data_IF_768579344512
#
_entry.id   IF_768579344512
#
_cell.length_a   1.000
_cell.length_b   1.000
_cell.length_c   1.000
_cell.angle_alpha   90.00
_cell.angle_beta   90.00
_cell.angle_gamma   90.00
#
_symmetry.space_group_name_H-M   'P 1'
#
loop_
_entity.id
_entity.type
_entity.pdbx_description
1 polymer ?
#
# COMPACT_ATOMS: atom_id res chain seq x y z
N UNK A 1 -14.41 -20.68 82.43
CA UNK A 1 -15.25 -20.20 81.33
C UNK A 1 -14.87 -18.82 81.35
N UNK A 2 -14.24 -18.32 80.34
CA UNK A 2 -13.51 -16.97 80.70
C UNK A 2 -12.56 -16.42 79.23
N UNK A 3 -13.29 -15.79 78.45
CA UNK A 3 -12.53 -15.42 77.01
C UNK A 3 -11.45 -15.73 76.53
N UNK A 4 -11.57 -16.75 75.36
CA UNK A 4 -10.68 -16.36 74.08
C UNK A 4 -10.17 -15.52 73.70
N UNK A 5 -8.97 -14.43 73.48
CA UNK A 5 -8.63 -13.78 72.86
C UNK A 5 -8.58 -13.76 71.45
N UNK A 6 -9.18 -13.11 70.66
CA UNK A 6 -9.57 -12.90 68.66
C UNK A 6 -8.44 -11.59 68.75
N UNK A 7 -7.51 -11.50 67.50
CA UNK A 7 -6.27 -10.93 67.08
C UNK A 7 -7.11 -10.30 65.79
N UNK A 8 -7.93 -8.91 65.42
CA UNK A 8 -8.36 -8.49 64.67
C UNK A 8 -7.02 -7.91 63.63
N UNK A 9 -6.78 -8.87 62.49
CA UNK A 9 -5.56 -8.92 61.45
C UNK A 9 -6.49 -7.56 60.26
N UNK A 10 -5.83 -6.52 60.59
CA UNK A 10 -6.47 -5.40 59.18
C UNK A 10 -5.81 -5.51 58.19
N UNK A 11 -6.72 -6.50 57.22
CA UNK A 11 -6.27 -6.48 56.03
C UNK A 11 -6.03 -5.43 55.02
N UNK A 12 -4.30 -4.96 54.86
CA UNK A 12 -4.41 -4.52 53.86
C UNK A 12 -5.23 -4.26 52.50
N UNK A 13 -5.61 -3.69 52.00
CA UNK A 13 -6.53 -3.71 50.79
C UNK A 13 -5.60 -3.29 49.84
N UNK A 14 -5.25 -3.93 48.57
CA UNK A 14 -3.86 -4.13 47.33
C UNK A 14 -4.50 -3.06 46.67
N UNK A 15 -4.24 -1.85 46.68
CA UNK A 15 -4.45 -0.85 45.51
C UNK A 15 -3.65 -1.10 44.08
N UNK A 16 -3.26 -2.50 43.99
CA UNK A 16 -2.19 -2.60 42.97
C UNK A 16 -2.89 -2.68 41.67
N UNK A 17 -3.79 -2.90 41.26
CA UNK A 17 -4.80 -3.51 40.58
C UNK A 17 -4.81 -3.10 39.03
N UNK A 18 -5.30 -1.52 39.57
CA UNK A 18 -5.98 -0.59 38.44
C UNK A 18 -4.78 0.22 37.47
N UNK A 19 -3.52 0.37 37.92
CA UNK A 19 -2.41 0.77 36.87
C UNK A 19 -2.46 -0.75 35.52
N UNK A 20 -2.45 -1.99 36.11
CA UNK A 20 -2.76 -3.02 35.05
C UNK A 20 -3.33 -3.21 33.81
N UNK A 21 -4.81 -2.74 34.16
CA UNK A 21 -5.91 -2.47 33.87
C UNK A 21 -5.88 -2.03 32.87
N UNK A 22 -5.12 -0.41 33.40
CA UNK A 22 -5.38 0.75 32.29
C UNK A 22 -3.73 0.84 31.40
N UNK A 23 -2.93 -0.18 31.46
CA UNK A 23 -1.50 -0.33 30.63
C UNK A 23 -2.10 -1.31 29.87
N UNK A 24 -3.02 -2.30 30.17
CA UNK A 24 -3.29 -3.42 29.19
C UNK A 24 -4.26 -2.32 27.71
N UNK A 25 -5.00 -1.78 28.19
CA UNK A 25 -6.15 -1.06 27.52
C UNK A 25 -5.67 -0.51 26.22
N UNK A 26 -4.19 0.55 27.11
CA UNK A 26 -3.59 1.28 25.48
C UNK A 26 -2.81 0.09 25.11
N UNK A 27 -2.12 -0.83 25.15
CA UNK A 27 -1.76 -1.98 24.18
C UNK A 27 -2.75 -2.41 23.58
N UNK A 28 -3.79 -2.25 23.91
CA UNK A 28 -5.09 -3.02 22.78
C UNK A 28 -5.52 -2.02 22.07
N UNK A 29 -5.75 -0.84 22.29
CA UNK A 29 -5.76 0.48 21.30
C UNK A 29 -4.49 0.68 20.51
N UNK A 30 -3.32 0.84 21.07
CA UNK A 30 -2.33 0.66 20.07
C UNK A 30 -2.50 -0.47 19.02
N UNK A 31 -2.76 -1.58 19.38
CA UNK A 31 -3.07 -3.04 18.36
C UNK A 31 -4.05 -2.49 17.37
N UNK A 32 -4.85 -2.31 17.63
CA UNK A 32 -6.24 -2.51 17.07
C UNK A 32 -5.54 -1.38 15.82
N UNK A 33 -4.90 0.15 15.96
CA UNK A 33 -4.87 1.17 15.37
C UNK A 33 -3.70 1.29 14.21
N UNK A 34 -2.80 0.00 15.02
CA UNK A 34 -2.02 -0.70 13.75
C UNK A 34 -2.29 -1.63 12.86
N UNK A 35 -3.40 -2.65 13.67
CA UNK A 35 -4.09 -3.20 12.63
C UNK A 35 -4.80 -2.37 11.59
N UNK A 36 -5.34 -1.81 11.85
CA UNK A 36 -6.44 -1.01 10.83
C UNK A 36 -5.48 -0.11 9.78
N UNK A 37 -4.53 -0.23 10.40
CA UNK A 37 -3.11 1.04 9.09
C UNK A 37 -2.46 0.36 8.70
N UNK A 38 -2.52 -1.15 8.35
CA UNK A 38 -1.75 -2.14 7.89
C UNK A 38 -3.04 -2.33 6.65
N UNK A 39 -4.02 -2.41 6.57
CA UNK A 39 -5.14 -2.12 5.51
C UNK A 39 -4.80 -0.56 4.71
N UNK A 40 -3.43 -1.11 3.67
CA UNK A 40 -3.10 -0.36 2.73
C UNK A 40 -4.42 -1.11 1.65
N UNK A 41 -5.03 -0.75 1.09
CA UNK A 41 -5.99 -0.85 0.23
C UNK A 41 -5.06 -2.02 -0.42
N UNK A 42 -5.43 -3.37 -0.41
CA UNK A 42 -4.55 -4.10 -1.20
C UNK A 42 -5.21 -3.63 -2.83
N UNK A 43 -3.72 -3.06 -3.41
CA UNK A 43 -3.54 -2.28 -4.76
C UNK A 43 -4.68 -3.16 -5.67
N UNK A 44 -5.39 -2.89 -5.48
CA UNK A 44 -6.61 -3.04 -6.98
C UNK A 44 -6.13 -4.09 -7.83
N UNK A 45 -6.02 -5.37 -8.06
CA UNK A 45 -5.32 -5.99 -9.49
C UNK A 45 -5.22 -5.44 -10.60
N UNK A 46 -3.92 -4.25 -11.00
CA UNK A 46 -4.04 -3.28 -11.64
C UNK A 46 -3.66 -4.67 -13.21
N UNK A 47 -5.27 -4.25 -13.81
CA UNK A 47 -5.42 -5.09 -15.06
C UNK A 47 -4.51 -4.64 -16.06
N UNK A 48 -4.20 -3.92 -15.97
CA UNK A 48 -3.27 -3.35 -17.31
C UNK A 48 -1.42 -3.00 -17.01
N UNK A 49 -0.65 -3.10 -17.78
CA UNK A 49 0.45 -3.20 -17.24
C UNK A 49 1.65 -1.82 -16.85
N UNK A 50 0.62 -0.70 -17.58
CA UNK A 50 1.02 0.46 -17.33
C UNK A 50 0.39 1.06 -16.04
N UNK A 51 -0.94 0.66 -15.66
CA UNK A 51 -1.66 0.61 -14.19
C UNK A 51 -0.93 0.39 -12.90
N UNK A 52 0.29 -1.31 -13.26
CA UNK A 52 0.07 -2.10 -12.03
C UNK A 52 1.55 -1.63 -12.16
N UNK A 53 2.79 -0.92 -13.04
CA UNK A 53 4.01 0.03 -12.72
C UNK A 53 3.43 1.15 -12.30
N UNK A 54 2.84 1.84 -12.25
CA UNK A 54 2.51 2.80 -11.55
C UNK A 54 1.97 2.85 -10.09
N UNK A 55 2.14 1.99 -9.78
CA UNK A 55 1.76 1.39 -8.23
C UNK A 55 3.15 1.19 -7.50
N UNK A 56 4.30 1.52 -8.19
CA UNK A 56 5.49 1.70 -7.99
C UNK A 56 6.25 2.82 -8.16
N UNK A 57 5.42 3.70 -8.89
CA UNK A 57 5.77 4.91 -9.17
C UNK A 57 6.57 4.62 -10.85
N UNK A 58 6.56 3.67 -11.43
CA UNK A 58 7.59 3.36 -12.26
C UNK A 58 6.29 3.35 -13.60
N UNK A 59 7.04 3.25 -14.51
CA UNK A 59 6.05 3.12 -16.31
C UNK A 59 6.09 1.85 -16.83
N UNK A 60 5.28 1.49 -17.59
CA UNK A 60 5.48 0.46 -18.49
C UNK A 60 5.00 1.04 -20.14
N UNK A 61 6.44 1.26 -20.91
CA UNK A 61 6.42 1.98 -21.67
C UNK A 61 6.72 1.11 -23.61
N UNK A 62 6.44 1.60 -24.39
CA UNK A 62 6.48 0.49 -25.85
C UNK A 62 7.29 1.18 -26.75
N UNK A 63 7.07 0.72 -27.90
CA UNK A 63 8.02 1.59 -28.81
C UNK A 63 6.85 1.43 -30.40
N UNK A 64 6.29 2.53 -30.27
CA UNK A 64 5.47 3.06 -31.32
C UNK A 64 5.80 3.20 -33.01
N UNK A 65 5.08 3.21 -33.98
CA UNK A 65 5.75 2.76 -35.07
C UNK A 65 4.26 3.56 -35.88
N UNK A 66 4.47 4.95 -36.33
CA UNK A 66 3.75 5.94 -36.99
C UNK A 66 2.69 5.33 -37.90
N UNK A 67 3.44 4.42 -38.88
CA UNK A 67 2.57 3.47 -40.35
C UNK A 67 1.74 2.03 -39.51
N UNK A 68 1.70 2.29 -38.40
CA UNK A 68 0.92 0.92 -37.68
C UNK A 68 -0.46 2.05 -36.87
N UNK A 69 -0.64 3.39 -36.91
CA UNK A 69 -1.73 3.81 -36.06
C UNK A 69 -3.12 3.91 -36.91
N UNK A 70 -3.23 3.51 -38.11
CA UNK A 70 -4.49 3.25 -38.93
C UNK A 70 -4.71 2.02 -38.85
N UNK A 71 -3.96 0.88 -37.82
CA UNK A 71 -4.25 -0.63 -37.14
C UNK A 71 -5.68 0.08 -35.34
N UNK A 72 -6.85 -0.56 -35.88
CA UNK A 72 -7.37 -0.30 -34.47
C UNK A 72 -6.80 -1.20 -33.56
N UNK A 73 -6.21 -2.19 -34.11
CA UNK A 73 -5.92 -3.63 -32.60
C UNK A 73 -4.95 -2.94 -32.01
N UNK A 74 -3.70 -2.08 -32.79
CA UNK A 74 -2.69 -1.78 -32.52
C UNK A 74 -2.71 -0.64 -31.65
N UNK A 75 -3.74 0.43 -31.80
CA UNK A 75 -3.98 1.09 -31.17
C UNK A 75 -4.50 1.34 -29.98
N UNK A 76 -5.46 0.18 -30.00
CA UNK A 76 -6.49 -0.18 -28.66
C UNK A 76 -5.72 -0.90 -27.50
N UNK A 77 -4.63 -1.68 -28.05
CA UNK A 77 -3.62 -2.02 -27.19
C UNK A 77 -2.40 -1.08 -26.44
N UNK A 78 -2.04 -0.59 -27.35
CA UNK A 78 -1.20 1.01 -27.16
C UNK A 78 -2.10 1.19 -25.73
N UNK A 79 -2.95 2.29 -26.11
CA UNK A 79 -3.66 3.01 -25.38
C UNK A 79 -4.48 2.32 -23.75
N UNK A 80 -4.51 1.03 -24.01
CA UNK A 80 -5.13 0.19 -23.00
C UNK A 80 -4.00 -0.35 -21.83
N UNK A 81 -2.65 -0.55 -22.68
CA UNK A 81 -1.11 -1.53 -21.65
C UNK A 81 -0.73 -0.37 -21.16
N UNK A 82 -0.07 0.83 -22.37
CA UNK A 82 1.11 1.33 -21.80
C UNK A 82 0.79 2.76 -21.23
N UNK A 83 1.54 3.19 -20.63
CA UNK A 83 1.79 4.62 -20.22
C UNK A 83 3.13 5.35 -20.01
N UNK A 84 3.49 4.82 -21.40
CA UNK A 84 5.16 5.69 -22.08
C UNK A 84 5.33 4.87 -23.29
N UNK A 85 5.96 6.06 -24.13
CA UNK A 85 6.07 6.02 -25.44
C UNK A 85 7.29 6.05 -26.12
N UNK A 86 7.80 5.44 -26.60
CA UNK A 86 9.12 5.55 -27.42
C UNK A 86 8.89 5.94 -28.78
N UNK A 87 9.44 6.75 -30.14
CA UNK A 87 8.71 6.68 -31.21
C UNK A 87 9.94 5.35 -31.82
N UNK A 88 9.51 4.41 -32.61
CA UNK A 88 10.11 3.18 -33.13
C UNK A 88 11.58 3.88 -33.64
N UNK A 89 11.24 4.45 -35.02
CA UNK A 89 12.07 5.01 -35.87
C UNK A 89 12.04 6.78 -36.23
N UNK A 90 10.61 6.97 -35.61
CA UNK A 90 10.47 8.40 -36.27
C UNK A 90 11.36 9.48 -35.44
N UNK A 91 11.92 9.48 -34.56
CA UNK A 91 12.79 10.34 -33.84
C UNK A 91 14.35 9.88 -34.55
N UNK A 92 14.79 9.17 -35.26
CA UNK A 92 16.04 8.71 -35.35
C UNK A 92 16.65 9.56 -36.19
N UNK A 93 17.55 9.50 -37.12
CA UNK A 93 18.37 10.66 -37.64
C UNK A 93 17.82 10.99 -39.14
N UNK A 94 17.62 9.63 -39.46
CA UNK A 94 16.90 9.57 -41.17
C UNK A 94 15.48 10.31 -41.32
N UNK A 95 14.45 9.86 -40.40
CA UNK A 95 13.50 10.61 -40.56
C UNK A 95 13.38 12.47 -40.42
N UNK A 96 14.39 12.88 -38.99
CA UNK A 96 14.23 13.92 -38.73
C UNK A 96 15.12 15.14 -39.56
N UNK A 97 16.03 14.27 -39.97
CA UNK A 97 17.22 15.27 -40.97
C UNK A 97 17.51 14.35 -42.00
N UNK A 98 16.84 14.15 -42.88
CA UNK A 98 16.40 13.24 -44.35
C UNK A 98 17.65 13.95 -45.56
N UNK A 99 18.12 15.20 -45.24
CA UNK A 99 19.35 15.69 -46.17
C UNK A 99 20.03 16.46 -44.87
N UNK A 100 21.35 16.51 -45.95
CA UNK A 100 22.27 17.30 -45.02
C UNK A 100 22.75 18.62 -45.96
#
# INVERSE_FOLDING_TARGET
>A
MGETAIPVGRARRRLGGSRRVLAAGALGVLGVVTALSATTPADAAASTLGAAAAQSGRYFGTAIAAGHLNDSTYVATWDREFNGVTAENEMKWGPIEPSR
#
